data_IF_016968032797
#
_entry.id   IF_016968032797
#
_cell.length_a   1.000
_cell.length_b   1.000
_cell.length_c   1.000
_cell.angle_alpha   90.00
_cell.angle_beta   90.00
_cell.angle_gamma   90.00
#
_symmetry.space_group_name_H-M   'P 1'
#
loop_
_entity.id
_entity.type
_entity.pdbx_description
1 polymer ?
#
# COMPACT_ATOMS: atom_id res chain seq x y z
N UNK A 1 -50.84 17.27 28.90
CA UNK A 1 -50.66 16.33 27.20
C UNK A 1 -49.38 16.97 27.32
N UNK A 2 -47.87 16.12 27.20
CA UNK A 2 -46.61 16.57 26.82
C UNK A 2 -46.25 15.76 25.85
N UNK A 3 -45.99 16.43 24.62
CA UNK A 3 -45.42 16.19 23.49
C UNK A 3 -43.96 16.00 23.52
N UNK A 4 -43.12 15.40 23.65
CA UNK A 4 -41.46 14.57 23.16
C UNK A 4 -41.39 14.91 22.06
N UNK A 5 -40.42 16.15 21.77
CA UNK A 5 -39.90 15.87 20.78
C UNK A 5 -38.72 15.26 20.34
N UNK A 6 -38.05 14.16 20.08
CA UNK A 6 -37.09 13.52 19.67
C UNK A 6 -36.82 14.13 18.08
N UNK A 7 -35.81 15.09 18.57
CA UNK A 7 -34.87 15.43 17.36
C UNK A 7 -33.77 13.88 16.72
N UNK A 8 -34.42 13.95 15.93
CA UNK A 8 -33.43 12.94 15.09
C UNK A 8 -32.59 13.77 14.59
N UNK A 9 -31.42 13.78 15.33
CA UNK A 9 -30.44 14.27 14.70
C UNK A 9 -29.64 13.55 13.44
N UNK A 10 -29.71 14.15 12.34
CA UNK A 10 -29.58 13.06 10.87
C UNK A 10 -27.96 13.27 11.14
N UNK A 11 -27.40 11.91 10.83
CA UNK A 11 -25.85 12.18 10.81
C UNK A 11 -25.22 13.17 10.44
N UNK A 12 -24.71 14.14 9.73
CA UNK A 12 -24.78 14.81 8.91
C UNK A 12 -23.74 13.74 7.61
N UNK A 13 -23.80 14.06 6.55
CA UNK A 13 -23.12 13.72 5.39
C UNK A 13 -22.19 13.51 5.07
N UNK A 14 -20.96 12.36 5.70
CA UNK A 14 -19.77 11.73 5.55
C UNK A 14 -19.11 12.45 4.15
N UNK A 15 -18.62 13.54 4.20
CA UNK A 15 -17.41 14.38 3.27
C UNK A 15 -16.77 13.74 3.20
N UNK A 16 -16.60 12.24 2.52
CA UNK A 16 -15.26 11.52 2.11
C UNK A 16 -14.30 12.56 1.62
N UNK A 17 -13.61 12.94 2.43
CA UNK A 17 -12.53 13.89 1.94
C UNK A 17 -11.34 12.80 1.26
N UNK A 18 -11.54 12.23 0.29
CA UNK A 18 -10.65 11.61 -0.52
C UNK A 18 -9.07 12.17 -0.47
N UNK A 19 -8.36 12.18 -0.20
CA UNK A 19 -7.07 13.14 -0.58
C UNK A 19 -6.25 11.96 -1.74
N UNK A 20 -6.23 12.52 -2.71
CA UNK A 20 -4.95 12.08 -3.42
C UNK A 20 -3.87 11.85 -2.96
N UNK A 21 -3.37 10.96 -1.94
CA UNK A 21 -1.86 10.19 -2.07
C UNK A 21 -0.95 10.09 -3.28
N UNK A 22 -2.14 9.95 -4.52
CA UNK A 22 -1.20 10.06 -5.48
C UNK A 22 -0.78 11.19 -6.38
N UNK A 23 -1.48 12.57 -5.98
CA UNK A 23 -1.14 13.52 -6.24
C UNK A 23 -0.25 14.13 -5.78
N UNK A 24 0.41 13.57 -4.28
CA UNK A 24 1.85 13.85 -3.41
C UNK A 24 2.90 13.47 -3.93
N UNK A 25 2.07 11.80 -4.24
CA UNK A 25 2.96 10.84 -5.22
C UNK A 25 3.72 11.23 -6.93
N UNK A 26 2.74 11.51 -7.43
CA UNK A 26 2.99 12.17 -8.78
C UNK A 26 3.80 13.62 -8.83
N UNK A 27 3.52 14.43 -7.58
CA UNK A 27 4.98 15.85 -7.33
C UNK A 27 6.17 15.27 -7.21
N UNK A 28 6.30 13.85 -7.54
CA UNK A 28 7.99 13.72 -7.28
C UNK A 28 8.50 12.30 -7.94
N UNK A 29 9.92 13.02 -8.58
CA UNK A 29 10.13 12.06 -9.74
C UNK A 29 9.84 10.56 -10.05
N UNK A 30 8.84 9.86 -10.30
CA UNK A 30 8.18 8.41 -10.45
C UNK A 30 9.10 7.35 -10.35
N UNK A 31 10.11 7.06 -11.04
CA UNK A 31 11.51 6.09 -9.74
C UNK A 31 11.37 6.28 -8.41
N UNK A 32 11.82 7.58 -8.01
CA UNK A 32 11.73 7.38 -6.50
C UNK A 32 10.28 6.88 -5.77
N UNK A 33 9.10 7.52 -6.21
CA UNK A 33 7.71 7.19 -5.89
C UNK A 33 7.83 5.32 -6.02
N UNK A 34 8.13 5.03 -6.75
CA UNK A 34 8.01 3.54 -7.38
C UNK A 34 8.40 2.81 -6.76
N UNK A 35 10.03 3.11 -6.26
CA UNK A 35 10.92 2.54 -5.95
C UNK A 35 10.23 2.13 -3.88
N UNK A 36 9.57 4.00 -3.54
CA UNK A 36 9.46 3.45 -2.38
C UNK A 36 8.19 3.01 -2.05
N UNK A 37 7.54 3.01 -3.04
CA UNK A 37 6.21 2.28 -2.96
C UNK A 37 6.08 0.14 -2.59
N UNK A 38 7.28 0.30 -3.44
CA UNK A 38 7.99 -1.51 -4.18
C UNK A 38 8.00 -1.62 -2.42
N UNK A 39 9.13 -0.85 -1.90
CA UNK A 39 9.38 -1.13 -0.69
C UNK A 39 8.42 -1.49 0.50
N UNK A 40 7.42 -0.33 0.55
CA UNK A 40 6.47 -0.06 1.54
C UNK A 40 5.58 -0.89 1.70
N UNK A 41 5.10 -1.18 0.47
CA UNK A 41 3.87 -2.16 -0.04
C UNK A 41 3.56 -3.23 -0.09
N UNK A 42 4.57 -3.69 -0.83
CA UNK A 42 5.35 -4.92 -1.40
C UNK A 42 6.50 -5.79 -0.49
N UNK A 43 6.92 -5.15 0.34
CA UNK A 43 7.79 -5.72 0.83
C UNK A 43 9.16 -5.43 0.13
N UNK A 44 9.65 -5.53 -1.06
CA UNK A 44 10.57 -5.59 -1.92
C UNK A 44 11.88 -4.89 -1.31
N UNK A 45 12.91 -6.15 -1.56
CA UNK A 45 14.27 -6.00 -1.35
C UNK A 45 14.98 -5.00 -2.22
N UNK A 46 15.84 -4.15 -2.07
CA UNK A 46 16.80 -3.54 -3.11
C UNK A 46 17.62 -4.40 -4.04
N UNK A 47 17.63 -5.57 -3.89
CA UNK A 47 17.83 -6.55 -5.14
C UNK A 47 16.60 -6.72 -6.02
N UNK A 48 15.65 -7.14 -5.93
CA UNK A 48 14.11 -7.09 -6.41
C UNK A 48 13.70 -5.90 -6.79
N UNK A 49 13.76 -4.64 -6.63
CA UNK A 49 13.85 -3.16 -7.11
C UNK A 49 14.60 -2.84 -7.79
N UNK A 50 16.31 -3.12 -7.57
CA UNK A 50 16.68 -3.05 -9.01
C UNK A 50 16.58 -3.46 -10.15
N UNK A 51 16.68 -4.73 -10.08
CA UNK A 51 15.90 -5.87 -11.34
C UNK A 51 14.70 -5.25 -12.03
N UNK A 52 13.43 -4.97 -11.41
CA UNK A 52 12.47 -4.77 -11.94
C UNK A 52 13.04 -2.74 -12.16
N UNK A 53 13.19 -2.57 -11.74
CA UNK A 53 13.74 -0.70 -12.35
C UNK A 53 14.57 -0.50 -13.49
N UNK A 54 15.34 -1.58 -13.65
CA UNK A 54 16.47 -1.62 -14.43
C UNK A 54 17.52 -0.77 -13.73
N UNK A 55 17.80 -0.65 -12.40
CA UNK A 55 18.91 -0.23 -11.94
C UNK A 55 19.29 -0.86 -10.97
N UNK A 56 20.85 -0.23 -10.30
CA UNK A 56 21.60 -1.11 -9.26
C UNK A 56 21.09 -1.22 -7.98
N UNK A 57 21.38 -2.23 -6.97
CA UNK A 57 20.75 -2.37 -5.39
C UNK A 57 21.20 -1.24 -5.07
N UNK A 58 22.44 -0.32 -4.97
CA UNK A 58 22.46 0.73 -4.45
C UNK A 58 21.68 1.40 -4.95
N UNK A 59 22.23 2.00 -6.15
CA UNK A 59 20.41 2.67 -6.93
C UNK A 59 19.17 3.01 -6.57
N UNK A 60 19.01 1.57 -6.34
CA UNK A 60 17.40 2.02 -5.77
C UNK A 60 17.51 1.66 -4.64
N UNK A 61 18.33 1.44 -3.23
CA UNK A 61 18.42 2.09 -2.18
C UNK A 61 18.76 3.58 -1.88
N UNK A 62 19.07 4.25 -2.92
CA UNK A 62 19.12 5.62 -3.00
C UNK A 62 17.81 6.03 -3.11
N UNK A 63 17.11 5.09 -4.40
CA UNK A 63 15.75 5.94 -4.97
C UNK A 63 14.54 5.89 -3.67
N UNK A 64 14.87 4.85 -3.10
CA UNK A 64 13.99 4.27 -1.67
C UNK A 64 14.11 5.66 -0.75
N UNK A 65 15.38 5.79 0.19
CA UNK A 65 15.68 6.31 0.68
C UNK A 65 15.23 8.62 0.06
N UNK A 66 15.66 8.47 -0.79
CA UNK A 66 15.30 10.14 -1.71
C UNK A 66 13.61 10.10 -2.05
N UNK A 67 12.69 8.74 -2.44
CA UNK A 67 11.53 8.97 -1.97
C UNK A 67 11.05 9.47 -0.72
N UNK A 68 11.25 8.54 0.32
CA UNK A 68 10.96 8.64 1.42
C UNK A 68 11.35 10.40 2.06
N UNK A 69 12.63 10.68 1.83
CA UNK A 69 13.01 12.05 2.09
C UNK A 69 11.83 12.82 1.49
N UNK A 70 11.54 13.42 0.29
CA UNK A 70 10.57 13.93 -0.66
C UNK A 70 9.41 14.25 -0.08
N UNK A 71 8.71 13.12 0.51
CA UNK A 71 7.41 12.41 0.94
C UNK A 71 7.18 13.12 2.87
N UNK A 72 8.59 13.13 3.27
CA UNK A 72 8.89 13.56 4.53
C UNK A 72 8.78 15.44 4.34
N UNK A 73 9.07 16.02 3.31
CA UNK A 73 9.22 17.68 3.31
C UNK A 73 8.21 18.46 3.96
N UNK A 74 8.38 19.50 4.57
CA UNK A 74 7.55 19.99 5.22
C UNK A 74 6.62 20.66 3.80
N UNK A 75 6.26 21.27 3.15
CA UNK A 75 5.29 21.07 1.94
C UNK A 75 4.17 20.12 1.90
N UNK A 76 4.92 18.90 2.07
CA UNK A 76 3.50 17.55 1.31
C UNK A 76 3.70 17.06 2.42
N UNK A 77 4.13 17.53 3.59
CA UNK A 77 4.26 16.99 5.19
C UNK A 77 2.74 17.62 5.71
N UNK A 78 2.75 18.62 5.21
CA UNK A 78 1.30 19.59 5.67
C UNK A 78 0.31 18.96 4.91
N UNK A 79 -0.01 18.97 3.84
CA UNK A 79 -0.96 18.37 3.02
C UNK A 79 -1.33 16.78 3.56
N UNK A 80 0.26 15.83 4.00
CA UNK A 80 -0.27 14.85 4.49
C UNK A 80 -0.82 14.82 5.89
N UNK A 81 -0.20 15.78 6.49
CA UNK A 81 -0.76 15.88 8.29
C UNK A 81 -2.42 16.02 8.43
N UNK A 82 -2.57 17.00 7.43
CA UNK A 82 -4.24 17.41 7.78
C UNK A 82 -5.01 15.76 7.66
N UNK A 83 -4.27 14.98 7.10
CA UNK A 83 -5.17 13.50 7.26
C UNK A 83 -4.84 12.57 8.77
N UNK A 84 -3.76 12.72 9.02
CA UNK A 84 -3.36 12.11 10.60
C UNK A 84 -4.53 12.48 11.48
N UNK A 85 -4.92 14.16 11.58
CA UNK A 85 -5.61 14.18 12.58
C UNK A 85 -7.61 13.63 11.84
N UNK A 86 -8.20 13.15 10.96
CA UNK A 86 -8.99 12.64 10.95
C UNK A 86 -9.57 11.22 11.26
N UNK A 87 -9.66 11.49 12.51
CA UNK A 87 -10.20 10.14 13.69
C UNK A 87 -10.39 8.53 13.27
N UNK A 88 -9.30 8.14 12.55
CA UNK A 88 -9.02 6.84 12.56
C UNK A 88 -9.90 6.47 10.76
N UNK A 89 -10.81 7.28 10.29
CA UNK A 89 -11.26 6.66 9.40
C UNK A 89 -11.52 6.79 7.92
N UNK A 90 -9.84 7.13 7.62
CA UNK A 90 -9.26 7.66 6.42
C UNK A 90 -8.74 6.38 5.88
N UNK A 91 -9.09 5.72 4.62
CA UNK A 91 -7.96 4.53 4.09
C UNK A 91 -6.91 5.07 3.35
N UNK A 92 -6.15 4.78 3.98
CA UNK A 92 -4.57 5.24 3.43
C UNK A 92 -4.77 4.37 1.71
N UNK A 93 -5.48 3.60 1.74
CA UNK A 93 -5.53 2.66 0.01
C UNK A 93 -6.76 3.42 -0.49
N UNK A 94 -6.91 4.58 -0.81
CA UNK A 94 -8.66 5.03 -1.59
C UNK A 94 -8.20 4.74 -3.39
N UNK A 95 -9.17 5.02 -3.80
CA UNK A 95 -9.42 4.73 -5.20
C UNK A 95 -8.12 5.41 -5.75
N UNK A 96 -7.65 6.83 -5.87
CA UNK A 96 -6.28 7.54 -6.40
C UNK A 96 -5.42 6.52 -6.21
N UNK A 97 -4.94 5.86 -5.08
CA UNK A 97 -3.97 5.58 -5.26
C UNK A 97 -3.89 4.06 -5.57
N UNK A 98 -5.10 3.08 -5.81
CA UNK A 98 -5.50 1.76 -6.62
C UNK A 98 -5.39 2.74 -7.94
N UNK A 99 -6.03 3.28 -8.34
CA UNK A 99 -5.69 3.95 -9.93
C UNK A 99 -4.07 3.94 -10.08
N UNK A 100 -3.42 4.90 -9.16
CA UNK A 100 -1.95 4.99 -9.43
C UNK A 100 -1.26 3.64 -9.63
N UNK A 101 -1.41 2.65 -8.14
CA UNK A 101 -0.67 1.45 -8.80
C UNK A 101 -1.21 0.84 -9.95
N UNK A 102 -2.24 0.89 -10.38
CA UNK A 102 -2.40 0.16 -11.68
C UNK A 102 -1.73 0.65 -13.03
N UNK A 103 -1.52 2.29 -13.25
CA UNK A 103 -1.21 2.96 -13.86
C UNK A 103 0.40 2.58 -14.01
N UNK A 104 0.53 2.17 -12.90
CA UNK A 104 2.42 2.43 -12.78
C UNK A 104 3.04 1.09 -12.77
N UNK A 105 2.05 0.19 -13.05
CA UNK A 105 2.45 -1.13 -12.96
C UNK A 105 2.81 -1.96 -11.78
N UNK A 106 2.67 -1.29 -11.08
CA UNK A 106 3.42 -1.85 -9.31
C UNK A 106 3.03 -3.06 -8.98
N UNK A 107 1.66 -3.39 -9.00
CA UNK A 107 0.84 -4.58 -8.97
C UNK A 107 1.59 -5.39 -9.68
N UNK A 108 1.64 -5.62 -11.09
CA UNK A 108 2.28 -6.55 -12.07
C UNK A 108 4.01 -6.79 -11.94
N UNK A 109 4.64 -5.42 -11.37
CA UNK A 109 5.86 -5.71 -11.38
C UNK A 109 6.63 -6.68 -9.72
N UNK A 110 5.84 -6.18 -9.17
CA UNK A 110 5.79 -6.44 -7.53
C UNK A 110 5.07 -7.56 -7.29
N UNK A 111 4.02 -7.99 -7.68
CA UNK A 111 3.08 -9.07 -7.48
C UNK A 111 4.37 -10.74 -6.62
N UNK A 112 3.49 -10.79 -5.39
CA UNK A 112 4.18 -11.91 -4.78
C UNK A 112 4.10 -13.51 -5.44
N UNK A 113 5.20 -14.34 -5.50
CA UNK A 113 5.70 -15.70 -5.56
C UNK A 113 4.82 -16.44 -4.57
N UNK A 114 3.88 -17.65 -5.23
CA UNK A 114 3.88 -18.58 -4.96
C UNK A 114 5.19 -19.31 -4.25
N UNK A 115 5.32 -19.50 -3.24
CA UNK A 115 6.67 -20.46 -2.47
C UNK A 115 6.82 -21.54 -2.79
N UNK A 116 5.37 -22.56 -2.93
CA UNK A 116 5.13 -23.82 -3.48
C UNK A 116 5.40 -23.81 -4.69
N UNK A 117 4.50 -23.27 -5.67
CA UNK A 117 4.23 -23.08 -7.50
C UNK A 117 4.79 -22.08 -8.28
N UNK A 118 5.74 -21.14 -7.55
CA UNK A 118 5.74 -20.21 -8.39
C UNK A 118 5.05 -19.42 -8.99
N UNK A 119 3.65 -19.32 -8.93
CA UNK A 119 2.63 -18.78 -9.50
C UNK A 119 2.24 -17.16 -8.82
N UNK A 120 2.26 -16.25 -9.48
CA UNK A 120 2.65 -14.66 -8.97
C UNK A 120 1.02 -14.47 -8.75
N UNK A 121 0.76 -14.14 -7.43
CA UNK A 121 -0.85 -13.63 -7.14
C UNK A 121 -0.99 -12.20 -6.68
N UNK A 122 -2.50 -11.53 -6.24
CA UNK A 122 -2.88 -10.56 -6.02
C UNK A 122 -2.92 -11.05 -4.79
N UNK A 123 -2.58 -10.45 -3.64
CA UNK A 123 -2.99 -10.60 -1.88
C UNK A 123 -4.32 -10.37 -2.09
N UNK A 124 -5.89 -10.78 -1.69
CA UNK A 124 -6.92 -11.03 -1.58
C UNK A 124 -7.02 -10.61 0.07
N UNK A 125 -7.05 -9.09 -0.11
CA UNK A 125 -7.23 -8.12 1.07
C UNK A 125 -6.98 -6.48 0.46
N UNK A 126 -6.76 -5.78 1.19
CA UNK A 126 -6.69 -3.90 0.99
C UNK A 126 -4.96 -4.45 1.60
N UNK A 127 -3.95 -3.94 0.62
CA UNK A 127 -3.04 -3.75 0.68
C UNK A 127 -2.39 -3.19 1.95
N UNK A 128 -2.83 -3.03 3.35
CA UNK A 128 -2.70 -2.45 4.48
C UNK A 128 -1.34 -3.67 5.18
N UNK A 129 -0.41 -2.56 5.16
CA UNK A 129 0.82 -3.19 5.47
C UNK A 129 0.83 -3.24 7.53
N UNK A 130 -0.70 -2.33 7.79
CA UNK A 130 -0.66 -1.94 9.08
C UNK A 130 -2.08 -3.02 9.92
N UNK A 131 -2.83 -3.64 9.18
CA UNK A 131 -3.42 -4.65 10.21
C UNK A 131 -2.34 -5.35 10.80
N UNK A 132 -2.71 -4.80 12.20
CA UNK A 132 -2.61 -5.82 13.09
C UNK A 132 -2.28 -7.24 12.91
N UNK A 133 -1.35 -7.84 12.91
CA UNK A 133 -1.18 -9.24 13.33
C UNK A 133 -1.24 -10.22 12.01
N UNK A 134 -0.64 -9.88 10.62
CA UNK A 134 -0.89 -10.96 9.68
C UNK A 134 0.16 -11.32 9.05
N UNK A 135 0.86 -12.29 9.34
CA UNK A 135 2.68 -12.46 8.08
C UNK A 135 1.59 -12.39 6.63
N UNK A 136 2.62 -11.64 5.93
CA UNK A 136 2.69 -11.91 4.58
C UNK A 136 2.24 -13.04 3.80
N UNK A 137 1.16 -12.97 2.89
CA UNK A 137 0.92 -14.68 2.62
C UNK A 137 1.70 -14.88 1.41
N UNK A 138 2.32 -16.28 1.49
CA UNK A 138 3.43 -16.51 1.08
C UNK A 138 2.90 -17.92 0.06
N UNK A 139 1.87 -18.20 -0.02
CA UNK A 139 1.24 -18.78 -1.34
C UNK A 139 0.18 -18.43 -1.59
N UNK A 140 -0.20 -18.75 -2.91
CA UNK A 140 -1.08 -18.46 -4.05
C UNK A 140 -2.93 -19.25 -3.67
N UNK A 141 -2.56 -20.08 -2.62
CA UNK A 141 -3.71 -21.37 -2.05
C UNK A 141 -3.65 -21.92 -0.82
N UNK A 142 -4.62 -22.48 -0.26
CA UNK A 142 -4.74 -23.26 1.12
C UNK A 142 -3.65 -24.07 0.42
N UNK A 143 -4.17 -24.87 -0.48
CA UNK A 143 -3.94 -26.06 -1.59
C UNK A 143 -1.84 -25.73 -1.53
N UNK A 144 -1.50 -24.71 -1.93
CA UNK A 144 0.17 -24.47 -2.10
C UNK A 144 0.53 -24.63 -0.76
N UNK A 145 -0.40 -23.91 0.52
CA UNK A 145 0.16 -23.63 1.79
C UNK A 145 0.53 -25.49 2.43
N UNK A 146 -0.70 -26.32 2.19
CA UNK A 146 -0.31 -27.99 2.53
C UNK A 146 0.28 -28.49 1.89
N UNK A 147 0.53 -28.18 0.41
CA UNK A 147 1.38 -29.13 0.12
C UNK A 147 3.03 -28.86 0.78
N UNK A 148 3.31 -27.74 0.73
CA UNK A 148 4.38 -27.00 1.25
C UNK A 148 4.22 -27.52 2.40
N UNK A 149 3.46 -27.81 3.06
CA UNK A 149 3.74 -28.42 4.94
C UNK A 149 4.16 -29.67 4.42
N UNK A 150 3.49 -30.04 3.81
CA UNK A 150 3.42 -32.33 3.64
C UNK A 150 4.90 -32.48 3.04
N UNK A 151 5.62 -31.90 2.08
CA UNK A 151 6.90 -31.51 1.41
C UNK A 151 7.85 -31.43 2.58
N UNK A 152 7.78 -30.59 4.40
CA UNK A 152 8.47 -30.20 4.79
C UNK A 152 8.71 -31.27 5.79
N UNK A 153 7.63 -32.55 6.37
CA UNK A 153 7.56 -33.15 7.08
C UNK A 153 7.79 -34.79 6.77
N UNK A 154 7.86 -35.08 5.70
CA UNK A 154 8.53 -36.22 4.58
C UNK A 154 10.11 -36.51 5.72
#
# INVERSE_FOLDING_TARGET
MSGFWRGRTEPLPRVERVVGLDEVLRSIPQQHAKAFLACVLYGASTEVIGEKLGVTPEKARHLISLGASLLRHPSRTMTLREYLETDGQTLLIDEGLRALLREWRLEEMFAPECRQCGHRYTPKGRMHPMREGGRPRQYCSNACRQKAYRERHR
#
